data_IF_895234763811
#
_entry.id   IF_895234763811
#
_cell.length_a   1.000
_cell.length_b   1.000
_cell.length_c   1.000
_cell.angle_alpha   90.00
_cell.angle_beta   90.00
_cell.angle_gamma   90.00
#
_symmetry.space_group_name_H-M   'P 1'
#
loop_
_entity.id
_entity.type
_entity.pdbx_description
1 polymer ?
#
# COMPACT_ATOMS: atom_id res chain seq x y z
N UNK A 1 -7.48 -4.49 -18.25
CA UNK A 1 -6.74 -4.05 -17.57
C UNK A 1 -6.42 -4.62 -16.18
N UNK A 2 -5.12 -5.06 -16.16
CA UNK A 2 -5.36 -6.10 -14.39
C UNK A 2 -4.49 -5.01 -13.60
N UNK A 3 -5.18 -4.68 -13.12
CA UNK A 3 -5.42 -3.55 -11.62
C UNK A 3 -4.70 -4.61 -10.27
N UNK A 4 -3.53 -4.10 -9.57
CA UNK A 4 -3.20 -4.89 -8.41
C UNK A 4 -3.56 -3.86 -7.21
N UNK A 5 -4.11 -3.93 -6.06
CA UNK A 5 -3.80 -3.44 -4.98
C UNK A 5 -2.57 -3.88 -4.31
N UNK A 6 -1.77 -3.07 -3.44
CA UNK A 6 -0.71 -3.88 -2.53
C UNK A 6 -0.43 -2.79 -1.42
N UNK A 7 0.50 -3.10 -0.01
CA UNK A 7 0.42 -3.02 0.55
C UNK A 7 2.02 -3.52 1.48
N UNK A 8 2.64 -2.84 2.19
CA UNK A 8 3.74 -3.30 2.68
C UNK A 8 4.07 -3.33 4.50
N UNK A 9 4.39 -4.30 4.73
CA UNK A 9 4.26 -4.30 6.28
C UNK A 9 6.12 -3.89 6.76
N UNK A 10 6.80 -3.55 7.56
CA UNK A 10 7.90 -3.04 7.65
C UNK A 10 8.40 -3.77 9.38
N UNK A 11 9.30 -4.03 9.65
CA UNK A 11 10.18 -3.32 10.75
C UNK A 11 10.65 -2.16 10.53
N UNK A 12 11.08 -1.25 11.88
CA UNK A 12 11.86 0.12 12.13
C UNK A 12 12.73 0.20 12.97
N UNK A 13 13.54 0.60 12.57
CA UNK A 13 14.77 1.07 14.16
C UNK A 13 14.93 2.05 14.07
N UNK A 14 14.93 2.48 15.03
CA UNK A 14 15.80 3.45 16.12
C UNK A 14 17.09 4.32 15.47
N UNK A 15 17.13 5.64 14.98
CA UNK A 15 18.34 5.90 14.42
C UNK A 15 19.04 6.26 15.99
N UNK A 16 20.54 6.97 15.96
CA UNK A 16 21.19 7.77 16.52
C UNK A 16 20.80 8.99 17.56
N UNK A 17 19.80 9.53 16.32
CA UNK A 17 19.18 10.72 16.61
C UNK A 17 17.40 10.60 17.44
N UNK A 18 17.29 9.47 17.93
CA UNK A 18 16.03 8.66 18.62
C UNK A 18 14.98 8.88 17.33
N UNK A 19 14.83 9.04 16.23
CA UNK A 19 14.08 8.69 14.89
C UNK A 19 13.82 7.02 14.82
N UNK A 20 12.80 6.73 14.49
CA UNK A 20 12.28 5.72 13.93
C UNK A 20 12.52 5.39 12.63
N UNK A 21 12.85 5.21 11.77
CA UNK A 21 12.82 4.71 10.45
C UNK A 21 12.44 3.57 9.52
N UNK A 22 11.54 2.96 9.15
CA UNK A 22 11.39 1.98 8.46
C UNK A 22 11.86 2.04 7.28
N UNK A 23 12.86 2.66 6.65
CA UNK A 23 13.67 3.07 5.42
C UNK A 23 14.40 1.19 5.53
N UNK A 24 14.39 0.51 4.32
CA UNK A 24 15.35 -0.74 4.11
C UNK A 24 16.92 -0.52 4.04
N UNK A 25 17.36 0.55 3.85
CA UNK A 25 18.53 1.12 3.74
C UNK A 25 19.27 1.00 5.15
N UNK A 26 18.38 0.94 6.61
CA UNK A 26 18.88 1.05 8.03
C UNK A 26 18.73 -0.83 8.74
N UNK A 27 19.10 -1.41 7.64
CA UNK A 27 18.61 -3.17 8.58
C UNK A 27 17.59 -3.36 8.65
N UNK A 28 16.09 -2.50 8.74
CA UNK A 28 15.28 -3.03 8.58
C UNK A 28 14.70 -4.40 7.90
N UNK A 29 13.74 -4.75 7.98
CA UNK A 29 13.51 -6.10 7.03
C UNK A 29 11.79 -5.78 6.61
N UNK A 30 11.32 -6.72 5.43
CA UNK A 30 10.19 -6.88 4.91
C UNK A 30 9.07 -7.74 5.83
N UNK A 31 8.42 -7.08 6.60
CA UNK A 31 7.44 -8.35 7.63
C UNK A 31 6.39 -9.29 6.72
N UNK A 32 5.68 -7.99 5.66
CA UNK A 32 4.41 -8.85 5.32
C UNK A 32 4.48 -7.54 3.89
N UNK A 33 3.62 -8.73 3.13
CA UNK A 33 2.51 -8.24 1.97
C UNK A 33 1.21 -8.73 1.55
N UNK A 34 0.88 -7.17 1.98
CA UNK A 34 -0.89 -8.04 1.21
C UNK A 34 -0.73 -6.84 0.02
N UNK A 35 -2.04 -8.01 -1.01
CA UNK A 35 -1.91 -7.54 -2.42
C UNK A 35 -3.57 -8.03 -2.77
N UNK A 36 -4.18 -7.61 -3.79
CA UNK A 36 -5.85 -7.59 -3.97
C UNK A 36 -5.67 -7.48 -5.71
N UNK A 37 -6.36 -8.18 -6.81
CA UNK A 37 -6.75 -8.07 -7.87
C UNK A 37 -8.00 -7.49 -7.66
N UNK A 38 -8.28 -6.36 -8.71
CA UNK A 38 -9.64 -5.58 -8.10
C UNK A 38 -10.63 -6.09 -8.58
N UNK A 39 -10.63 -7.16 -9.53
CA UNK A 39 -11.70 -7.85 -10.16
C UNK A 39 -11.91 -9.00 -9.31
N UNK A 40 -11.03 -9.33 -7.98
CA UNK A 40 -11.33 -10.64 -7.13
C UNK A 40 -11.65 -10.38 -5.62
N UNK A 41 -11.95 -11.00 -5.21
CA UNK A 41 -12.80 -11.00 -3.19
C UNK A 41 -11.81 -11.17 -2.76
N UNK A 42 -10.45 -11.74 -3.24
CA UNK A 42 -9.41 -12.80 -2.44
C UNK A 42 -8.25 -11.13 -2.30
N UNK A 43 -7.94 -11.31 -0.92
CA UNK A 43 -6.72 -10.87 -0.50
C UNK A 43 -5.85 -11.66 -0.34
N UNK A 44 -4.51 -11.45 -0.80
CA UNK A 44 -3.73 -12.76 -0.60
C UNK A 44 -2.81 -11.84 0.72
N UNK A 45 -2.43 -12.25 1.27
CA UNK A 45 -1.59 -11.68 2.50
C UNK A 45 -0.19 -12.58 3.18
N UNK A 46 0.84 -12.12 2.56
CA UNK A 46 2.15 -13.17 2.36
C UNK A 46 2.98 -12.55 3.82
N UNK A 47 3.62 -13.60 4.63
CA UNK A 47 4.47 -13.47 5.30
C UNK A 47 6.11 -13.48 4.87
N UNK A 48 7.20 -12.88 5.07
CA UNK A 48 8.45 -12.93 4.40
C UNK A 48 9.32 -12.92 6.05
N UNK A 49 8.78 -11.95 6.89
CA UNK A 49 9.93 -12.17 8.21
C UNK A 49 8.94 -11.58 9.84
N UNK A 50 8.85 -12.61 9.93
CA UNK A 50 7.94 -12.13 11.64
C UNK A 50 8.80 -13.47 12.42
N UNK A 51 8.25 -13.12 13.57
CA UNK A 51 9.08 -13.34 15.10
C UNK A 51 8.46 -15.10 15.11
N UNK A 52 6.68 -15.60 15.15
CA UNK A 52 6.11 -16.66 15.34
C UNK A 52 5.74 -17.20 14.15
N UNK A 53 5.18 -16.63 12.98
CA UNK A 53 4.84 -16.85 11.76
C UNK A 53 6.14 -16.96 10.58
N UNK A 54 6.30 -18.51 10.11
CA UNK A 54 7.34 -18.82 9.29
C UNK A 54 6.85 -18.35 7.98
N UNK A 55 8.29 -17.75 7.24
CA UNK A 55 7.90 -17.28 5.77
C UNK A 55 6.72 -18.36 4.57
N UNK A 56 6.23 -17.86 4.23
CA UNK A 56 4.91 -17.96 3.23
C UNK A 56 6.14 -18.87 2.09
N UNK A 57 6.44 -19.79 1.69
CA UNK A 57 7.62 -20.35 0.64
C UNK A 57 6.92 -19.93 -0.49
N UNK A 58 6.08 -19.69 -1.42
CA UNK A 58 5.71 -19.20 -2.61
C UNK A 58 6.18 -17.84 -2.48
N UNK A 59 5.91 -17.00 -1.04
CA UNK A 59 5.27 -15.67 -1.46
C UNK A 59 5.94 -14.47 -2.57
N UNK A 60 7.88 -14.94 -2.88
CA UNK A 60 8.76 -14.14 -3.58
C UNK A 60 8.07 -14.19 -4.75
N UNK A 61 7.81 -15.49 -5.09
CA UNK A 61 7.71 -16.03 -6.61
C UNK A 61 6.28 -15.69 -7.22
N UNK A 62 5.11 -15.59 -6.22
CA UNK A 62 4.09 -15.36 -6.10
C UNK A 62 3.79 -13.91 -6.44
N UNK A 63 4.58 -12.44 -5.67
CA UNK A 63 4.47 -11.39 -5.34
C UNK A 63 4.72 -11.07 -6.98
N UNK A 64 6.02 -11.39 -7.32
CA UNK A 64 6.96 -11.44 -8.49
C UNK A 64 5.70 -11.42 -10.02
N UNK A 65 5.17 -12.61 -9.75
CA UNK A 65 4.29 -12.97 -11.02
C UNK A 65 2.98 -12.41 -11.08
N UNK A 66 2.61 -11.88 -10.00
CA UNK A 66 1.54 -10.94 -9.73
C UNK A 66 1.76 -9.90 -10.75
N UNK A 67 3.16 -8.96 -10.10
CA UNK A 67 3.84 -7.79 -10.35
C UNK A 67 4.11 -7.82 -11.93
N UNK A 68 4.14 -9.16 -12.69
CA UNK A 68 4.75 -9.20 -14.24
C UNK A 68 3.38 -9.40 -14.83
N UNK A 69 1.84 -10.00 -13.75
CA UNK A 69 0.88 -9.80 -14.66
C UNK A 69 -0.52 -8.40 -14.65
N UNK A 70 0.35 -7.59 -13.87
CA UNK A 70 -0.21 -6.24 -13.37
C UNK A 70 0.17 -5.03 -14.31
N UNK A 71 -1.09 -4.67 -15.15
CA UNK A 71 -0.83 -3.53 -16.21
C UNK A 71 -0.81 -1.87 -14.96
N UNK A 72 -1.38 -1.65 -13.87
CA UNK A 72 -1.54 -0.79 -12.97
C UNK A 72 -1.23 -1.30 -11.63
N UNK A 73 -0.67 -1.04 -10.72
CA UNK A 73 -0.36 -1.00 -9.21
C UNK A 73 -1.03 -0.17 -8.78
N UNK A 74 -2.14 -0.12 -7.07
CA UNK A 74 -2.58 0.98 -6.59
C UNK A 74 -1.60 0.95 -5.16
N UNK A 75 -1.62 1.54 -4.51
CA UNK A 75 -0.85 1.86 -3.04
C UNK A 75 -0.86 3.36 -2.66
N UNK A 76 -0.71 3.38 -1.51
CA UNK A 76 -0.93 4.71 -0.39
C UNK A 76 0.10 5.00 -0.02
N UNK A 77 0.90 6.32 -0.42
CA UNK A 77 2.11 7.12 -0.34
C UNK A 77 3.46 5.68 -0.76
N UNK A 78 2.99 5.25 -2.26
CA UNK A 78 3.34 4.56 -2.54
C UNK A 78 5.10 4.11 -3.14
N UNK A 79 5.36 5.66 -2.91
CA UNK A 79 7.22 5.61 -2.93
C UNK A 79 7.81 4.81 -2.13
N UNK A 80 6.69 4.69 -0.82
CA UNK A 80 7.60 3.58 0.50
C UNK A 80 7.40 2.44 -0.09
N UNK A 81 6.60 1.39 -0.43
CA UNK A 81 6.28 0.32 -1.08
C UNK A 81 7.10 -0.29 -2.23
N UNK A 82 7.25 1.02 -2.92
CA UNK A 82 8.07 0.47 -4.21
C UNK A 82 9.85 0.63 -3.96
N UNK A 83 9.78 1.55 -2.69
CA UNK A 83 11.43 1.05 -2.58
C UNK A 83 11.64 -0.62 -1.51
N UNK A 84 10.71 -0.62 -1.08
CA UNK A 84 10.77 -2.19 -0.21
C UNK A 84 10.70 -3.20 -1.45
N UNK A 85 9.79 -3.13 -2.29
CA UNK A 85 9.94 -3.90 -3.65
C UNK A 85 11.07 -3.98 -4.27
N UNK A 86 11.54 -2.97 -4.79
CA UNK A 86 13.39 -2.52 -5.07
C UNK A 86 14.14 -3.40 -4.70
N UNK A 87 14.39 -3.18 -3.21
CA UNK A 87 15.59 -3.59 -1.95
C UNK A 87 15.48 -5.14 -2.18
N UNK A 88 14.25 -5.35 -1.72
CA UNK A 88 13.95 -6.61 -1.74
C UNK A 88 14.17 -7.52 -2.99
N UNK A 89 14.28 -7.01 -4.63
CA UNK A 89 14.65 -8.08 -5.93
C UNK A 89 13.24 -7.70 -6.33
N UNK A 90 12.33 -7.32 -5.97
CA UNK A 90 11.22 -7.33 -6.93
C UNK A 90 11.40 -6.33 -7.61
N UNK A 91 11.00 -6.83 -9.79
CA UNK A 91 10.59 -5.58 -10.53
C UNK A 91 9.26 -5.33 -10.73
N UNK A 92 9.54 -4.25 -11.67
CA UNK A 92 7.68 -3.72 -11.76
C UNK A 92 8.01 -2.83 -12.30
N UNK A 93 7.58 -2.69 -14.40
CA UNK A 93 7.19 -1.75 -15.33
C UNK A 93 6.41 -1.01 -15.81
N UNK A 94 5.58 -1.50 -14.99
CA UNK A 94 3.68 -1.09 -15.57
C UNK A 94 3.53 0.25 -14.95
N UNK A 95 1.97 0.70 -14.97
CA UNK A 95 1.41 1.96 -14.72
C UNK A 95 1.70 2.08 -12.70
N UNK A 96 1.65 3.65 -11.97
CA UNK A 96 1.46 3.10 -10.76
C UNK A 96 0.55 4.46 -10.43
N UNK A 97 -0.86 4.23 -9.69
CA UNK A 97 -1.68 5.20 -9.01
C UNK A 97 -1.24 5.25 -7.51
N UNK A 98 -1.14 6.50 -7.37
CA UNK A 98 -0.33 6.60 -5.71
C UNK A 98 -2.02 7.58 -5.36
N UNK A 99 -2.90 7.13 -4.37
CA UNK A 99 -3.67 7.41 -3.84
C UNK A 99 -3.66 8.80 -3.07
N UNK A 100 -2.14 9.10 -2.30
CA UNK A 100 -1.79 9.68 -1.55
C UNK A 100 -1.59 11.22 -2.72
N UNK A 101 -1.27 10.91 -3.72
CA UNK A 101 -1.06 11.70 -4.78
C UNK A 101 -2.34 12.12 -5.47
N UNK A 102 -3.46 11.24 -6.04
CA UNK A 102 -4.45 11.68 -6.37
C UNK A 102 -5.02 12.48 -5.38
N UNK A 103 -5.59 12.24 -3.90
CA UNK A 103 -5.92 13.28 -3.35
C UNK A 103 -5.14 14.60 -3.12
N UNK A 104 -4.09 14.79 -3.18
CA UNK A 104 -3.39 15.98 -3.17
C UNK A 104 -3.74 16.70 -4.30
N UNK A 105 -4.07 16.33 -5.51
CA UNK A 105 -4.48 17.05 -6.63
C UNK A 105 -5.59 17.55 -7.12
N UNK A 106 -6.47 16.28 -6.52
CA UNK A 106 -8.21 16.68 -5.91
C UNK A 106 -8.43 17.71 -4.69
N UNK A 107 -7.45 17.67 -3.56
CA UNK A 107 -8.11 18.42 -3.47
C UNK A 107 -6.94 19.97 -3.62
N UNK A 108 -6.75 20.43 -4.64
CA UNK A 108 -6.06 21.48 -5.23
C UNK A 108 -5.47 22.68 -4.34
N UNK A 109 -4.21 22.23 -3.63
CA UNK A 109 -3.78 22.97 -2.97
C UNK A 109 -4.45 23.35 -1.32
N UNK A 110 -5.76 22.64 -1.03
CA UNK A 110 -5.92 22.65 0.58
C UNK A 110 -5.96 21.88 1.21
N UNK A 111 -5.20 22.09 2.65
CA UNK A 111 -4.42 21.49 3.46
C UNK A 111 -6.11 20.65 3.80
N UNK A 112 -5.42 19.22 3.73
CA UNK A 112 -6.74 17.61 3.86
C UNK A 112 -5.54 16.52 4.58
N UNK A 113 -5.75 16.19 5.24
CA UNK A 113 -4.90 14.52 5.67
C UNK A 113 -4.54 14.11 4.61
N UNK A 114 -3.54 13.56 4.03
CA UNK A 114 -3.41 12.53 2.99
C UNK A 114 -3.29 11.12 3.63
N UNK A 115 -3.28 10.89 4.73
CA UNK A 115 -2.93 9.41 5.15
C UNK A 115 -4.17 8.53 5.08
N UNK A 116 -3.87 6.91 5.03
CA UNK A 116 -5.01 6.61 4.29
C UNK A 116 -6.33 6.26 5.57
N UNK A 117 -6.34 6.41 6.94
CA UNK A 117 -7.38 6.39 8.00
C UNK A 117 -8.28 7.52 7.35
N UNK A 118 -7.44 8.84 7.14
CA UNK A 118 -8.63 9.88 6.72
C UNK A 118 -8.98 9.87 5.45
N UNK A 119 -8.43 9.32 4.37
CA UNK A 119 -8.92 9.18 2.99
C UNK A 119 -9.97 7.91 3.15
N UNK A 120 -9.83 6.43 4.02
CA UNK A 120 -11.33 5.41 3.80
C UNK A 120 -12.35 6.47 4.73
N UNK A 121 -12.23 7.28 5.68
CA UNK A 121 -13.15 8.07 6.47
C UNK A 121 -14.26 8.70 5.54
N UNK A 122 -13.07 9.43 4.35
CA UNK A 122 -13.31 10.15 2.99
C UNK A 122 -14.31 9.79 1.96
N UNK A 123 -13.96 8.47 1.75
CA UNK A 123 -13.84 7.62 0.68
C UNK A 123 -14.92 6.37 0.73
N UNK A 124 -14.44 5.86 2.06
CA UNK A 124 -14.99 4.87 2.06
C UNK A 124 -16.14 3.94 3.25
N UNK A 125 -16.94 3.37 2.73
CA UNK A 125 -17.92 2.71 4.02
C UNK A 125 -17.06 1.66 4.84
N UNK A 126 -15.99 1.90 4.75
CA UNK A 126 -15.36 0.76 5.89
C UNK A 126 -15.04 1.21 6.73
N UNK A 127 -15.75 0.51 8.05
CA UNK A 127 -15.82 1.23 9.08
C UNK A 127 -14.23 1.34 9.72
N UNK A 128 -14.19 2.86 9.84
CA UNK A 128 -12.57 3.15 10.67
C UNK A 128 -12.29 1.94 11.71
N UNK A 129 -10.85 0.95 11.28
CA UNK A 129 -10.82 0.44 12.28
C UNK A 129 -10.24 1.01 13.30
N UNK A 130 -10.42 0.01 14.66
CA UNK A 130 -9.68 1.13 16.04
C UNK A 130 -8.59 0.76 15.48
N UNK A 131 -7.19 1.44 15.46
CA UNK A 131 -6.01 1.66 15.77
C UNK A 131 -5.64 0.32 16.59
N UNK A 132 -5.43 -0.76 15.99
CA UNK A 132 -4.88 -2.46 16.75
C UNK A 132 -3.41 -1.69 16.76
N UNK A 133 -2.75 -1.18 15.95
CA UNK A 133 -1.46 -1.26 16.12
C UNK A 133 -1.07 0.13 17.05
N UNK A 134 -1.10 0.91 17.05
CA UNK A 134 -0.51 1.83 17.80
C UNK A 134 -0.18 1.54 19.53
N UNK A 135 -1.03 0.69 20.02
CA UNK A 135 -0.70 0.27 21.46
C UNK A 135 0.45 -0.27 21.25
N UNK A 136 0.80 -1.22 20.28
CA UNK A 136 1.74 -1.89 20.33
C UNK A 136 3.35 -1.63 19.84
N UNK A 137 3.37 -0.34 19.26
CA UNK A 137 4.40 0.66 18.83
C UNK A 137 4.51 0.97 20.12
N UNK A 138 3.34 1.92 20.62
CA UNK A 138 3.89 2.62 22.21
C UNK A 138 4.70 1.55 23.46
N UNK A 139 4.53 0.24 23.03
CA UNK A 139 5.43 -0.59 23.73
C UNK A 139 6.83 -0.97 22.84
N UNK A 140 7.32 -0.19 22.03
CA UNK A 140 8.37 -0.49 21.70
C UNK A 140 8.25 -1.33 20.41
N UNK A 141 7.26 -2.31 20.94
CA UNK A 141 7.45 -3.47 19.42
C UNK A 141 7.37 -2.70 17.65
N UNK A 142 7.85 -3.90 16.86
CA UNK A 142 7.53 -3.24 15.25
C UNK A 142 6.33 -4.70 14.98
N UNK A 143 6.26 -4.46 13.82
CA UNK A 143 5.73 -5.32 13.33
C UNK A 143 6.16 -6.63 13.31
N UNK A 144 7.27 -6.54 12.93
CA UNK A 144 7.72 -8.30 13.06
C UNK A 144 7.08 -8.88 15.08
N UNK A 145 7.27 -8.02 16.24
CA UNK A 145 6.55 -8.80 17.38
C UNK A 145 5.48 -8.33 17.28
N UNK A 146 4.41 -8.10 17.05
CA UNK A 146 2.76 -7.99 17.10
C UNK A 146 2.03 -9.17 16.28
N UNK A 147 1.24 -10.01 17.06
CA UNK A 147 0.79 -11.04 16.71
C UNK A 147 0.45 -11.36 15.39
N UNK A 148 -0.08 -12.12 14.09
CA UNK A 148 0.52 -12.54 13.39
C UNK A 148 -1.41 -11.95 12.59
N UNK A 149 -2.22 -13.00 13.35
CA UNK A 149 -3.79 -12.19 13.31
C UNK A 149 -3.56 -11.28 13.05
N UNK A 150 -3.12 -10.46 14.49
CA UNK A 150 -3.38 -8.87 14.35
C UNK A 150 -2.99 -7.85 13.00
N UNK A 151 -1.45 -8.26 12.46
CA UNK A 151 -1.10 -7.51 11.57
C UNK A 151 -1.96 -7.97 10.12
N UNK A 152 -2.20 -9.14 9.95
CA UNK A 152 -2.83 -9.92 9.01
C UNK A 152 -4.62 -9.04 9.00
N UNK A 153 -5.10 -9.18 9.80
CA UNK A 153 -6.70 -8.33 9.90
C UNK A 153 -6.30 -6.73 9.56
N UNK A 154 -5.08 -6.16 10.13
CA UNK A 154 -4.43 -4.74 9.77
C UNK A 154 -4.44 -4.70 8.50
N UNK A 155 -3.71 -5.08 7.88
CA UNK A 155 -3.00 -4.93 6.31
C UNK A 155 -3.83 -5.35 5.55
N UNK A 156 -4.58 -6.61 5.51
CA UNK A 156 -5.98 -6.81 4.54
C UNK A 156 -7.19 -5.65 4.82
N UNK A 157 -6.91 -5.08 5.59
CA UNK A 157 -7.75 -3.66 5.61
C UNK A 157 -7.28 -2.32 5.22
N UNK A 158 -5.99 -2.64 5.23
CA UNK A 158 -4.77 -1.41 4.62
C UNK A 158 -5.49 -1.33 2.90
N UNK A 159 -5.23 -2.78 2.52
CA UNK A 159 -5.33 -3.20 1.02
C UNK A 159 -6.65 -2.71 0.71
N UNK A 160 -7.73 -2.99 1.37
CA UNK A 160 -9.11 -2.84 0.83
C UNK A 160 -9.68 -1.48 1.11
N UNK A 161 -8.85 -0.83 1.71
CA UNK A 161 -9.20 0.60 2.18
C UNK A 161 -8.37 1.45 0.76
N UNK A 162 -7.32 0.71 0.24
CA UNK A 162 -6.92 1.50 -0.68
C UNK A 162 -7.09 1.31 -1.86
N UNK A 163 -7.89 0.19 -2.08
CA UNK A 163 -8.74 -0.19 -3.08
C UNK A 163 -10.28 1.18 -3.50
N UNK A 164 -10.40 0.92 -2.31
CA UNK A 164 -11.79 1.75 -2.24
C UNK A 164 -11.40 3.26 -2.20
N UNK A 165 -10.70 3.81 -1.82
CA UNK A 165 -10.05 5.14 -1.70
C UNK A 165 -9.71 5.36 -3.26
N UNK A 166 -8.96 4.16 -4.38
CA UNK A 166 -8.20 5.03 -5.34
C UNK A 166 -10.19 4.78 -6.38
N UNK A 167 -10.63 3.38 -6.24
CA UNK A 167 -12.10 3.98 -7.03
C UNK A 167 -12.58 4.66 -6.84
N UNK A 168 -13.20 5.22 -5.74
CA UNK A 168 -13.71 6.72 -5.24
C UNK A 168 -13.21 8.11 -6.24
N UNK A 169 -11.77 8.10 -5.63
CA UNK A 169 -11.00 9.14 -6.41
C UNK A 169 -11.22 9.11 -7.58
N UNK A 170 -10.89 7.78 -8.89
CA UNK A 170 -11.28 8.09 -10.17
C UNK A 170 -12.69 8.24 -10.55
N UNK A 171 -13.81 8.33 -9.55
CA UNK A 171 -14.96 8.55 -10.03
C UNK A 171 -15.14 10.36 -9.69
N UNK A 172 -14.30 10.51 -8.77
CA UNK A 172 -14.15 11.71 -8.52
C UNK A 172 -13.46 12.46 -9.83
N UNK A 173 -12.36 12.23 -10.75
CA UNK A 173 -11.57 12.47 -11.11
C UNK A 173 -12.67 12.50 -12.87
N UNK A 174 -13.65 11.44 -12.53
CA UNK A 174 -14.45 11.41 -14.16
C UNK A 174 -14.38 10.07 -14.90
N UNK A 175 -13.08 9.24 -14.42
CA UNK A 175 -12.16 8.65 -15.67
C UNK A 175 -12.33 7.15 -14.85
N UNK A 176 -11.95 6.48 -15.62
CA UNK A 176 -11.39 4.89 -15.27
C UNK A 176 -9.71 4.28 -15.23
N UNK A 177 -9.31 3.67 -14.73
CA UNK A 177 -7.89 3.15 -14.96
C UNK A 177 -7.31 3.00 -16.68
N UNK A 178 -8.76 2.32 -17.10
CA UNK A 178 -8.77 2.12 -18.82
C UNK A 178 -8.63 3.20 -19.18
N UNK A 179 -9.08 4.34 -19.12
CA UNK A 179 -8.54 5.93 -19.56
C UNK A 179 -8.06 6.49 -19.41
N UNK A 180 -7.23 6.38 -18.34
CA UNK A 180 -6.58 6.87 -17.56
C UNK A 180 -5.28 6.83 -18.27
N UNK A 181 -5.04 5.40 -18.51
CA UNK A 181 -3.69 4.68 -18.82
C UNK A 181 -3.56 4.64 -20.02
N UNK A 182 -4.41 4.47 -20.98
CA UNK A 182 -4.60 3.97 -22.42
C UNK A 182 -4.95 5.50 -23.38
N UNK A 183 -5.84 6.38 -22.96
CA UNK A 183 -6.55 7.23 -23.73
C UNK A 183 -5.52 8.75 -23.16
N UNK A 184 -4.70 9.81 -23.61
CA UNK A 184 -4.10 10.62 -24.14
C UNK A 184 -4.00 11.83 -22.84
N UNK A 185 -2.58 12.19 -22.55
CA UNK A 185 -2.53 12.41 -21.31
C UNK A 185 -3.07 13.93 -20.76
N UNK A 186 -3.89 14.49 -21.29
CA UNK A 186 -4.44 16.01 -20.79
C UNK A 186 -5.44 15.59 -19.20
N UNK A 187 -5.84 14.78 -18.87
CA UNK A 187 -6.62 14.67 -17.71
C UNK A 187 -5.59 14.96 -16.40
N UNK A 188 -6.16 15.74 -15.25
CA UNK A 188 -5.60 15.99 -14.03
C UNK A 188 -5.45 14.95 -13.17
N UNK A 189 -6.09 13.75 -13.40
CA UNK A 189 -5.68 12.24 -12.96
C UNK A 189 -4.31 11.42 -13.56
N UNK A 190 -3.70 11.70 -15.05
CA UNK A 190 -2.34 11.04 -15.29
C UNK A 190 -1.84 12.02 -14.57
N UNK A 191 -0.91 13.12 -13.99
CA UNK A 191 -0.52 13.61 -13.00
C UNK A 191 0.00 12.55 -12.09
N UNK A 192 -1.72 11.94 -11.46
CA UNK A 192 -1.26 11.53 -10.20
C UNK A 192 -0.79 10.02 -10.70
N UNK A 193 -0.57 9.70 -11.80
CA UNK A 193 -0.34 8.08 -11.80
C UNK A 193 1.53 8.58 -12.43
N UNK A 194 1.83 9.30 -12.44
CA UNK A 194 3.26 9.68 -12.83
C UNK A 194 4.11 10.34 -11.27
N UNK A 195 4.04 9.55 -10.31
CA UNK A 195 4.89 9.60 -9.17
C UNK A 195 6.00 9.32 -9.05
#
# INVERSE_FOLDING_TARGET
MNVLTLDVETTHKERANGRSTPLPYFGNSLVSIGYKWLDEEQVFYDCYYHSTEPPTDSAAQDMQTALNHADVIIGQNFKFDLNWLRECGFTYEGHIYDTMVSEYILARSQRWPLGLASLAEKYSDVQKQKDVITPYFKEGKTFYDIPWDVIKEYGIADVLSTEQVALAQLEAFGTTFEELFNEQPDSLAHFASVA
#
